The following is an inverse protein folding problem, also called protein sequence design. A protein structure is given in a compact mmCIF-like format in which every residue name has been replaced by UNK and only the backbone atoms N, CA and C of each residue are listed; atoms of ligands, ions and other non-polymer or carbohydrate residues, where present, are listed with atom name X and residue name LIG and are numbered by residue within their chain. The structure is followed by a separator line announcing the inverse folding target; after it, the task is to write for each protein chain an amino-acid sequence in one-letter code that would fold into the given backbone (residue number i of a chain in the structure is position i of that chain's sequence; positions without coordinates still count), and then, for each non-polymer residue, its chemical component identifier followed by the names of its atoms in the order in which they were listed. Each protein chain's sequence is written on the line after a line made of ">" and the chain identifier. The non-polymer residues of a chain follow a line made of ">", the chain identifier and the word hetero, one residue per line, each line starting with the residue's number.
data_IF_224605253530
#
_entry.id   IF_224605253530
#
_cell.length_a   1.000
_cell.length_b   1.000
_cell.length_c   1.000
_cell.angle_alpha   90.00
_cell.angle_beta   90.00
_cell.angle_gamma   90.00
#
_symmetry.space_group_name_H-M   'P 1'
#
loop_
_entity.id
_entity.type
_entity.pdbx_description
1 polymer ?
#
# COMPACT_ATOMS: atom_id res chain seq x y z
N UNK A 1 7.46 -18.00 -13.06
CA UNK A 1 7.43 -19.16 -12.49
C UNK A 1 7.78 -18.50 -10.95
N UNK A 2 7.49 -18.89 -9.82
CA UNK A 2 7.05 -19.09 -8.74
C UNK A 2 8.45 -19.98 -8.17
N UNK A 3 9.48 -19.96 -8.38
CA UNK A 3 10.44 -21.09 -7.99
C UNK A 3 10.62 -21.28 -6.78
N UNK A 4 10.45 -19.88 -5.83
CA UNK A 4 10.53 -19.90 -4.15
C UNK A 4 9.44 -20.53 -3.62
N UNK A 5 8.31 -20.72 -4.34
CA UNK A 5 7.19 -21.08 -3.52
C UNK A 5 6.71 -22.09 -3.19
N UNK A 6 7.27 -23.07 -3.95
CA UNK A 6 7.74 -24.70 -4.15
C UNK A 6 8.04 -25.26 -3.19
N UNK A 7 8.75 -24.63 -2.47
CA UNK A 7 10.25 -25.60 -1.60
C UNK A 7 10.15 -24.84 -0.25
N UNK A 8 8.72 -24.20 -0.02
CA UNK A 8 8.33 -23.85 1.30
C UNK A 8 8.55 -24.89 2.40
N UNK A 9 8.68 -24.74 3.62
CA UNK A 9 8.67 -25.72 4.49
C UNK A 9 7.17 -25.85 4.47
N UNK A 10 6.77 -27.25 4.55
CA UNK A 10 5.13 -27.41 5.20
C UNK A 10 4.78 -27.77 6.37
N UNK A 11 4.12 -27.00 6.70
CA UNK A 11 3.17 -27.42 8.25
C UNK A 11 1.89 -27.53 8.05
N UNK A 12 1.95 -28.56 9.36
CA UNK A 12 -0.08 -28.69 9.60
C UNK A 12 -0.07 -28.26 11.17
N UNK A 13 -1.54 -28.62 11.39
CA UNK A 13 -2.02 -28.29 13.35
C UNK A 13 -2.24 -26.75 13.01
N UNK A 14 -2.45 -26.38 13.90
CA UNK A 14 -2.55 -25.14 14.59
C UNK A 14 -1.30 -24.12 14.53
N UNK A 15 -0.92 -22.70 15.41
CA UNK A 15 0.09 -22.04 15.41
C UNK A 15 0.24 -22.28 17.02
N UNK A 16 0.76 -23.15 17.38
CA UNK A 16 1.19 -23.40 18.84
C UNK A 16 2.20 -23.25 18.79
N UNK A 17 3.30 -24.07 19.88
CA UNK A 17 4.41 -24.15 20.21
C UNK A 17 5.87 -24.36 19.78
N UNK A 18 4.70 -26.14 19.27
CA UNK A 18 5.86 -26.72 18.20
C UNK A 18 6.02 -25.58 16.59
N UNK A 19 5.19 -25.29 16.45
CA UNK A 19 5.25 -24.36 15.28
C UNK A 19 6.11 -23.25 15.45
N UNK A 20 5.84 -22.22 16.42
CA UNK A 20 6.83 -21.46 16.98
C UNK A 20 8.15 -21.84 17.17
N UNK A 21 8.62 -22.91 17.61
CA UNK A 21 10.04 -22.84 17.92
C UNK A 21 10.59 -23.39 16.37
N UNK A 22 9.76 -24.17 15.77
CA UNK A 22 10.39 -25.10 14.48
C UNK A 22 10.65 -23.48 13.62
N UNK A 23 9.99 -22.39 13.73
CA UNK A 23 9.83 -21.26 12.98
C UNK A 23 11.05 -20.63 13.33
N UNK A 24 11.28 -20.35 14.39
CA UNK A 24 12.33 -19.43 15.17
C UNK A 24 13.66 -19.90 14.90
N UNK A 25 13.86 -21.57 14.91
CA UNK A 25 15.25 -21.90 14.61
C UNK A 25 15.08 -21.95 12.97
N UNK A 26 14.07 -22.41 12.12
CA UNK A 26 14.29 -21.89 10.65
C UNK A 26 15.18 -20.88 10.18
N UNK A 27 14.89 -19.43 11.37
CA UNK A 27 15.31 -18.30 11.04
C UNK A 27 16.99 -18.18 11.54
N UNK A 28 17.24 -18.91 12.26
CA UNK A 28 18.48 -19.24 13.33
C UNK A 28 18.19 -18.47 14.68
N UNK A 29 17.11 -18.29 15.22
CA UNK A 29 16.67 -17.82 16.39
C UNK A 29 17.21 -19.08 18.03
N UNK A 30 17.95 -19.06 18.72
CA UNK A 30 17.82 -19.85 19.38
C UNK A 30 16.49 -20.07 20.63
N UNK A 31 15.51 -20.25 20.57
CA UNK A 31 14.19 -20.65 21.11
C UNK A 31 13.82 -21.60 21.09
N UNK A 32 13.34 -22.11 22.51
CA UNK A 32 12.25 -23.17 22.85
C UNK A 32 11.21 -22.61 23.44
N UNK A 33 10.33 -23.19 22.54
CA UNK A 33 8.92 -22.21 22.91
C UNK A 33 8.03 -23.58 24.00
N UNK A 34 7.70 -23.22 25.00
CA UNK A 34 6.85 -24.03 25.98
C UNK A 34 5.52 -23.87 26.03
N UNK A 35 5.01 -22.21 25.54
CA UNK A 35 3.72 -22.11 25.61
C UNK A 35 3.16 -20.74 24.19
N UNK A 36 2.41 -20.67 23.60
CA UNK A 36 1.88 -19.87 22.92
C UNK A 36 0.30 -19.27 23.22
N UNK A 37 0.14 -17.97 23.67
CA UNK A 37 -1.13 -17.35 23.67
C UNK A 37 -1.28 -16.89 22.12
N UNK A 38 -2.41 -17.38 21.65
CA UNK A 38 -2.87 -17.32 20.14
C UNK A 38 -4.11 -16.16 20.22
N UNK A 39 -4.15 -15.12 19.47
CA UNK A 39 -5.60 -14.63 19.84
C UNK A 39 -5.74 -13.76 18.46
N UNK A 40 -7.08 -13.74 17.93
CA UNK A 40 -6.73 -12.87 16.62
C UNK A 40 -6.58 -11.52 16.95
N UNK A 41 -6.16 -10.88 15.82
CA UNK A 41 -5.78 -9.40 15.55
C UNK A 41 -6.88 -8.56 14.85
N UNK A 42 -7.71 -7.85 15.35
CA UNK A 42 -9.03 -7.38 15.18
C UNK A 42 -8.50 -6.01 14.55
N UNK A 43 -8.80 -5.25 13.57
CA UNK A 43 -8.51 -4.41 12.57
C UNK A 43 -7.75 -4.23 11.29
N UNK A 44 -7.40 -5.28 10.99
CA UNK A 44 -7.26 -5.15 9.13
C UNK A 44 -8.58 -5.43 8.44
N UNK A 45 -9.12 -4.41 7.68
CA UNK A 45 -9.90 -3.83 6.78
C UNK A 45 -10.16 -4.89 5.69
N UNK A 46 -9.34 -6.46 5.92
CA UNK A 46 -9.06 -6.92 4.53
C UNK A 46 -9.26 -8.47 5.06
N UNK A 47 -9.62 -9.61 3.99
CA UNK A 47 -10.28 -11.11 4.03
C UNK A 47 -8.87 -11.69 4.70
N UNK A 48 -7.38 -11.30 5.25
CA UNK A 48 -6.32 -12.07 5.69
C UNK A 48 -6.65 -12.45 7.48
N UNK A 49 -6.66 -13.55 7.69
CA UNK A 49 -6.22 -13.60 8.98
C UNK A 49 -4.96 -13.73 9.78
N UNK A 50 -5.07 -12.42 10.49
CA UNK A 50 -3.87 -12.54 11.55
C UNK A 50 -3.82 -12.82 12.73
N UNK A 51 -2.97 -13.26 13.58
CA UNK A 51 -2.90 -14.21 14.72
C UNK A 51 -1.70 -13.14 15.55
N UNK A 52 -1.92 -12.26 16.79
CA UNK A 52 -0.91 -12.34 18.03
C UNK A 52 -0.07 -13.61 17.91
N UNK A 53 0.66 -14.18 18.50
CA UNK A 53 1.34 -15.38 19.17
C UNK A 53 2.25 -14.39 20.62
N UNK A 54 1.78 -15.30 21.24
CA UNK A 54 2.66 -14.51 22.85
C UNK A 54 3.36 -15.71 23.30
N UNK A 55 4.64 -15.73 23.21
CA UNK A 55 5.35 -16.54 23.97
C UNK A 55 6.30 -15.75 25.87
N UNK A 56 6.15 -16.30 26.46
CA UNK A 56 6.73 -15.58 27.76
C UNK A 56 8.27 -15.97 27.43
N UNK A 57 9.02 -17.19 26.82
CA UNK A 57 10.20 -17.76 27.09
C UNK A 57 10.64 -17.00 25.67
N UNK A 58 10.06 -16.68 24.45
CA UNK A 58 9.98 -15.81 23.00
C UNK A 58 9.48 -14.93 22.77
N UNK A 59 8.68 -14.22 23.25
CA UNK A 59 8.06 -12.94 23.06
C UNK A 59 7.05 -13.02 22.53
N UNK A 60 6.87 -11.72 21.15
CA UNK A 60 5.46 -11.29 20.51
C UNK A 60 5.56 -11.55 19.10
N UNK A 61 4.79 -12.50 18.40
CA UNK A 61 5.20 -12.67 17.13
C UNK A 61 3.80 -12.61 16.44
N UNK A 62 3.55 -11.86 15.03
CA UNK A 62 2.45 -12.00 14.13
C UNK A 62 2.22 -12.90 13.10
N UNK A 63 1.61 -13.60 13.55
CA UNK A 63 1.67 -14.80 12.71
C UNK A 63 -0.15 -14.22 11.19
N UNK A 64 0.71 -13.85 9.59
CA UNK A 64 -0.45 -13.35 8.71
C UNK A 64 -0.37 -14.58 8.08
N UNK A 65 -1.60 -15.38 7.70
CA UNK A 65 -2.07 -16.41 7.21
C UNK A 65 -2.88 -16.15 5.45
N UNK A 66 -1.96 -16.25 4.53
CA UNK A 66 -2.61 -16.15 2.76
C UNK A 66 -2.98 -16.77 2.24
N UNK A 67 -4.27 -17.14 2.22
CA UNK A 67 -4.60 -17.82 0.86
C UNK A 67 -4.04 -17.95 -0.40
N UNK A 68 -3.67 -19.31 -1.13
CA UNK A 68 -3.05 -19.80 -1.78
C UNK A 68 -3.65 -19.40 -3.14
N UNK A 69 -5.37 -19.31 -3.37
CA UNK A 69 -6.07 -18.69 -4.09
C UNK A 69 -6.95 -17.93 -3.44
N UNK A 70 -7.24 -16.61 -3.76
CA UNK A 70 -8.09 -15.49 -3.16
C UNK A 70 -8.71 -14.80 -4.35
N UNK A 71 -9.92 -14.35 -3.84
CA UNK A 71 -10.96 -13.13 -5.24
C UNK A 71 -9.78 -12.35 -5.71
N UNK A 72 -9.30 -11.90 -4.90
CA UNK A 72 -8.46 -10.84 -5.68
C UNK A 72 -7.02 -11.44 -6.78
N UNK A 73 -6.93 -12.79 -6.59
CA UNK A 73 -6.16 -13.22 -8.05
C UNK A 73 -6.96 -13.14 -9.34
N UNK A 74 -8.30 -13.10 -9.10
CA UNK A 74 -8.77 -12.78 -10.56
C UNK A 74 -8.62 -11.22 -10.80
N UNK A 75 -8.29 -10.80 -10.50
CA UNK A 75 -8.20 -8.60 -10.58
C UNK A 75 -6.94 -8.70 -10.57
N UNK A 76 -6.01 -9.37 -10.09
CA UNK A 76 -4.85 -8.68 -9.91
C UNK A 76 -3.89 -9.62 -11.09
N UNK A 77 -4.61 -10.58 -11.50
CA UNK A 77 -4.03 -11.83 -12.24
C UNK A 77 -2.51 -12.51 -11.38
N UNK A 78 -2.05 -12.40 -10.47
CA UNK A 78 -1.04 -12.10 -9.78
C UNK A 78 -1.75 -13.07 -8.26
N UNK A 79 -0.81 -14.02 -7.44
CA UNK A 79 -1.52 -14.64 -5.97
C UNK A 79 0.00 -14.58 -5.35
N UNK A 80 -0.50 -13.94 -4.20
CA UNK A 80 0.58 -14.31 -2.92
C UNK A 80 2.07 -13.85 -3.48
N UNK A 81 1.52 -12.02 -3.25
CA UNK A 81 2.95 -11.42 -4.22
C UNK A 81 3.37 -10.94 -2.77
N UNK A 82 3.14 -10.08 -1.26
CA UNK A 82 4.35 -10.58 -0.04
C UNK A 82 4.95 -11.57 -0.31
N UNK A 83 4.18 -13.10 0.36
CA UNK A 83 5.05 -14.34 -0.26
C UNK A 83 6.74 -14.57 -1.02
N UNK A 84 5.80 -14.12 -2.28
CA UNK A 84 6.90 -14.24 -3.46
C UNK A 84 8.10 -13.46 -3.38
N UNK A 85 7.46 -11.94 -2.91
CA UNK A 85 8.87 -11.50 -2.67
C UNK A 85 9.55 -11.60 -1.44
N UNK A 86 9.10 -12.05 -0.45
CA UNK A 86 9.89 -12.72 0.82
C UNK A 86 10.84 -13.52 0.11
N UNK A 87 10.34 -15.10 -0.64
CA UNK A 87 11.14 -15.90 -1.10
C UNK A 87 11.53 -15.53 -2.28
N UNK A 88 11.63 -14.70 -2.95
CA UNK A 88 12.75 -14.02 -3.96
C UNK A 88 13.99 -12.93 -3.15
N UNK A 89 13.72 -13.38 -1.73
CA UNK A 89 14.91 -12.28 -1.28
C UNK A 89 14.66 -10.50 -1.57
N UNK A 90 13.51 -10.50 -1.75
CA UNK A 90 13.27 -8.45 -1.96
C UNK A 90 12.78 -8.18 -0.60
N UNK A 91 12.15 -8.96 0.18
CA UNK A 91 11.80 -8.06 1.42
C UNK A 91 12.36 -8.73 2.36
N UNK A 92 13.38 -9.47 2.62
CA UNK A 92 14.65 -9.97 3.28
C UNK A 92 15.83 -8.35 3.01
N UNK A 93 15.87 -8.51 1.88
CA UNK A 93 17.08 -7.76 1.49
C UNK A 93 16.93 -5.85 1.22
N UNK A 94 15.61 -5.88 2.22
CA UNK A 94 15.48 -4.46 1.55
C UNK A 94 16.93 -3.73 1.94
N UNK A 95 16.82 -2.45 1.11
CA UNK A 95 18.05 -1.53 2.07
C UNK A 95 18.03 -0.88 2.90
N UNK A 96 18.72 -0.88 3.51
CA UNK A 96 18.68 0.34 5.10
C UNK A 96 19.02 1.37 4.76
N UNK A 97 17.25 2.09 5.55
CA UNK A 97 17.34 1.87 7.21
C UNK A 97 15.80 0.60 7.10
N UNK A 98 15.33 0.30 5.89
CA UNK A 98 14.18 -0.86 5.99
C UNK A 98 14.23 -1.82 6.02
N UNK A 99 13.42 -2.85 6.83
CA UNK A 99 13.11 -3.85 7.28
C UNK A 99 12.04 -4.39 6.73
N UNK A 100 11.30 -5.57 6.69
CA UNK A 100 10.76 -6.26 6.36
C UNK A 100 10.69 -7.36 7.98
N UNK A 101 9.45 -7.13 8.77
CA UNK A 101 9.25 -7.70 10.16
C UNK A 101 9.14 -9.06 9.70
N UNK A 102 8.66 -9.96 8.30
CA UNK A 102 8.53 -11.55 8.47
C UNK A 102 9.74 -12.10 8.43
N UNK A 103 9.85 -13.18 9.17
CA UNK A 103 11.38 -14.08 9.69
C UNK A 103 10.83 -15.28 9.30
N UNK A 104 9.71 -15.72 9.19
CA UNK A 104 9.62 -17.12 8.43
C UNK A 104 8.82 -17.54 7.42
N UNK A 105 8.77 -18.12 6.74
CA UNK A 105 7.32 -18.55 5.54
C UNK A 105 7.36 -19.89 5.55
N UNK A 106 6.28 -20.40 5.62
CA UNK A 106 5.48 -21.67 5.44
C UNK A 106 4.39 -22.21 4.34
N UNK A 107 4.42 -23.40 4.69
CA UNK A 107 3.02 -23.38 3.49
C UNK A 107 2.18 -24.30 3.99
N UNK A 108 0.83 -24.07 4.97
CA UNK A 108 0.02 -24.98 5.48
C UNK A 108 -0.84 -25.73 4.22
N UNK A 109 -0.07 -26.98 4.29
CA UNK A 109 -1.39 -28.08 3.80
C UNK A 109 -2.13 -28.14 3.73
N UNK A 110 -3.23 -28.54 4.72
CA UNK A 110 -4.66 -28.80 5.13
C UNK A 110 -5.29 -27.40 4.79
N UNK A 111 -4.90 -26.43 5.05
CA UNK A 111 -5.55 -24.55 4.96
C UNK A 111 -5.51 -24.49 3.27
N UNK A 112 -4.36 -25.15 2.49
CA UNK A 112 -3.52 -24.61 1.31
C UNK A 112 -3.55 -22.68 1.40
N UNK A 113 -2.98 -22.65 2.59
CA UNK A 113 -2.61 -21.31 2.73
C UNK A 113 -1.20 -20.73 3.31
N UNK A 114 -0.22 -19.79 2.70
CA UNK A 114 1.10 -19.53 3.52
C UNK A 114 0.62 -18.78 4.48
N UNK A 115 1.85 -19.03 5.44
CA UNK A 115 1.90 -18.64 7.00
C UNK A 115 2.94 -17.80 6.84
N UNK A 116 3.30 -16.72 7.44
CA UNK A 116 4.27 -15.44 6.94
C UNK A 116 4.41 -15.36 8.79
N UNK A 117 5.25 -15.66 9.51
CA UNK A 117 5.95 -14.95 10.60
C UNK A 117 6.87 -14.16 10.85
N UNK A 118 6.13 -12.73 11.32
CA UNK A 118 6.73 -11.84 11.96
C UNK A 118 6.92 -11.46 12.92
N UNK A 119 7.97 -10.94 13.49
CA UNK A 119 7.92 -9.70 14.69
C UNK A 119 6.88 -8.89 14.89
N UNK A 120 6.27 -8.87 15.71
CA UNK A 120 5.24 -7.81 16.49
C UNK A 120 5.80 -6.63 16.33
N UNK A 121 6.01 -5.79 16.08
CA UNK A 121 6.22 -4.48 15.31
C UNK A 121 5.04 -3.41 15.65
N UNK A 122 4.33 -3.61 16.09
CA UNK A 122 2.60 -3.36 16.50
C UNK A 122 2.72 -1.97 17.48
N UNK A 123 4.04 -1.44 18.56
CA UNK A 123 4.29 -0.96 19.31
C UNK A 123 4.71 0.16 18.67
N UNK A 124 5.48 -0.02 17.59
CA UNK A 124 5.59 1.06 16.69
C UNK A 124 5.37 1.60 15.28
N UNK A 125 3.99 0.86 15.50
CA UNK A 125 3.15 1.75 14.14
C UNK A 125 2.84 2.87 14.21
N UNK A 126 3.05 3.95 13.40
CA UNK A 126 3.00 5.25 13.17
C UNK A 126 1.52 5.55 13.25
N UNK A 127 0.84 6.14 14.79
CA UNK A 127 -0.77 6.32 15.29
C UNK A 127 -1.16 7.82 14.46
N UNK A 128 -2.30 8.22 14.11
CA UNK A 128 -2.74 9.35 13.97
C UNK A 128 -2.04 10.76 14.38
N UNK A 129 -1.21 10.98 15.04
CA UNK A 129 -0.52 12.25 15.56
C UNK A 129 0.51 12.87 15.24
N UNK A 130 0.57 13.56 15.61
CA UNK A 130 1.73 14.90 15.26
C UNK A 130 3.14 14.03 14.70
N UNK A 131 3.55 14.54 13.12
CA UNK A 131 4.41 14.24 12.75
C UNK A 131 5.80 14.53 13.49
N UNK A 132 7.14 13.23 14.20
CA UNK A 132 8.11 14.32 13.90
C UNK A 132 8.50 14.55 12.46
N UNK A 133 9.21 15.57 12.09
CA UNK A 133 9.71 15.93 10.46
C UNK A 133 10.77 15.24 10.42
N UNK A 134 11.83 15.01 11.20
CA UNK A 134 12.84 14.47 11.57
C UNK A 134 12.90 12.40 11.05
N UNK A 135 11.67 12.02 11.49
CA UNK A 135 11.25 11.14 11.29
C UNK A 135 10.72 10.19 9.70
N UNK A 136 10.04 11.56 9.52
CA UNK A 136 9.20 11.57 8.04
C UNK A 136 10.57 11.66 6.86
N UNK A 137 11.52 12.68 7.17
CA UNK A 137 12.81 12.86 6.64
C UNK A 137 13.64 11.33 6.15
N UNK A 138 13.65 10.85 7.14
CA UNK A 138 14.33 9.27 7.56
C UNK A 138 13.67 8.33 7.05
N UNK A 139 12.36 8.23 6.91
CA UNK A 139 11.31 7.31 5.98
C UNK A 139 11.39 7.76 4.70
N UNK A 140 11.64 8.88 3.91
CA UNK A 140 11.48 9.31 2.26
C UNK A 140 12.81 9.11 2.04
N UNK A 141 13.92 9.17 2.74
CA UNK A 141 14.84 9.02 2.28
C UNK A 141 15.57 7.43 2.67
N UNK A 142 14.80 6.88 2.82
CA UNK A 142 14.68 5.11 3.15
C UNK A 142 14.16 4.43 1.68
N UNK A 143 13.01 5.33 1.37
CA UNK A 143 12.29 5.28 0.18
C UNK A 143 12.81 5.27 -1.03
N UNK A 144 13.44 6.61 -1.05
CA UNK A 144 14.62 6.71 -2.11
C UNK A 144 15.37 5.85 -2.37
N UNK A 145 16.09 5.63 -0.97
CA UNK A 145 17.25 4.30 -1.45
C UNK A 145 15.87 2.70 -2.42
N UNK A 146 14.96 2.58 -1.61
CA UNK A 146 13.88 1.40 -2.04
C UNK A 146 14.38 1.93 -3.59
N UNK A 147 13.94 2.78 -4.05
CA UNK A 147 13.52 2.92 -5.37
C UNK A 147 14.48 2.79 -6.04
N UNK A 148 15.75 3.72 -6.10
CA UNK A 148 16.73 3.55 -6.53
C UNK A 148 17.56 2.57 -6.80
N UNK A 149 17.45 1.43 -5.70
CA UNK A 149 17.86 0.34 -6.06
C UNK A 149 17.23 -1.13 -6.75
N UNK A 150 16.13 -0.56 -7.14
CA UNK A 150 14.86 -1.22 -8.15
C UNK A 150 14.81 -0.76 -9.16
N UNK A 151 15.47 0.74 -9.03
CA UNK A 151 14.80 1.65 -10.84
C UNK A 151 15.55 0.60 -11.94
N UNK A 152 14.41 0.98 -13.32
CA UNK A 152 14.80 0.13 -14.10
C UNK A 152 15.18 -1.24 -14.14
N UNK A 153 14.84 -1.70 -13.03
CA UNK A 153 15.73 -3.25 -12.46
C UNK A 153 14.39 -4.31 -13.69
N UNK A 154 15.18 -4.88 -14.40
CA UNK A 154 14.12 -6.06 -15.22
C UNK A 154 14.05 -7.32 -14.45
N UNK A 155 15.29 -7.41 -13.57
CA UNK A 155 14.58 -8.65 -12.24
C UNK A 155 13.58 -8.74 -11.96
N UNK A 156 12.64 -7.64 -11.73
CA UNK A 156 11.10 -7.23 -11.45
C UNK A 156 10.41 -7.93 -12.07
N UNK A 157 10.46 -8.06 -13.56
CA UNK A 157 9.49 -8.84 -14.22
C UNK A 157 9.22 -10.22 -13.80
N UNK A 158 9.94 -10.77 -13.52
CA UNK A 158 10.07 -12.12 -13.39
C UNK A 158 8.93 -12.43 -12.19
N UNK A 159 8.91 -11.30 -11.07
CA UNK A 159 7.94 -11.35 -9.63
C UNK A 159 6.44 -11.34 -10.10
N UNK A 160 5.29 -11.81 -9.26
CA UNK A 160 4.46 -12.06 -9.63
C UNK A 160 3.92 -10.83 -8.75
N UNK A 161 3.84 -9.23 -9.31
CA UNK A 161 3.84 -7.88 -8.92
C UNK A 161 2.48 -7.61 -9.71
N UNK A 162 1.56 -6.90 -8.67
CA UNK A 162 0.47 -6.02 -8.85
C UNK A 162 0.51 -5.24 -10.52
N UNK A 163 -0.02 -5.99 -11.63
CA UNK A 163 0.05 -4.61 -12.66
C UNK A 163 -0.13 -3.52 -12.61
N UNK A 164 0.17 -2.33 -12.99
CA UNK A 164 -0.63 -0.80 -13.24
C UNK A 164 -1.62 -1.17 -13.21
N UNK A 165 -1.96 -1.04 -14.16
CA UNK A 165 -3.45 -1.65 -14.84
C UNK A 165 -4.38 -1.99 -13.68
N UNK A 166 -4.28 -3.39 -13.29
CA UNK A 166 -4.85 -4.17 -12.33
C UNK A 166 -5.38 -3.34 -11.26
N UNK A 167 -4.09 -2.49 -10.72
CA UNK A 167 -4.02 -2.09 -9.52
C UNK A 167 -5.50 -0.63 -9.25
N UNK A 168 -4.92 0.36 -10.78
CA UNK A 168 -5.96 1.25 -10.87
C UNK A 168 -7.06 0.51 -11.22
N UNK A 169 -7.42 -0.47 -11.72
CA UNK A 169 -8.70 -1.07 -12.43
C UNK A 169 -9.93 -1.70 -10.88
N UNK A 170 -8.66 -2.04 -9.67
CA UNK A 170 -9.27 -2.61 -8.71
C UNK A 170 -9.94 -1.06 -8.27
N UNK A 171 -9.92 -0.39 -8.20
CA UNK A 171 -11.06 1.25 -7.77
C UNK A 171 -11.41 1.89 -8.85
N UNK A 172 -11.08 1.59 -9.90
CA UNK A 172 -11.93 2.68 -11.23
C UNK A 172 -13.12 1.83 -11.60
N UNK A 173 -13.02 0.57 -11.77
CA UNK A 173 -14.15 -0.39 -11.99
C UNK A 173 -15.19 -0.26 -10.95
N UNK A 174 -15.14 -0.81 -9.87
CA UNK A 174 -15.79 -0.55 -8.73
C UNK A 174 -16.68 1.03 -8.75
N UNK A 175 -15.92 1.70 -9.18
CA UNK A 175 -16.13 3.19 -8.81
C UNK A 175 -17.33 3.80 -10.40
N UNK A 176 -16.62 2.86 -11.19
CA UNK A 176 -17.58 3.49 -12.49
C UNK A 176 -18.45 2.65 -12.11
N UNK A 177 -19.23 1.09 -11.81
CA UNK A 177 -20.06 0.38 -11.50
C UNK A 177 -21.00 1.23 -10.11
N UNK A 178 -20.87 1.56 -9.64
CA UNK A 178 -21.13 2.66 -8.31
C UNK A 178 -22.07 3.86 -8.78
N UNK A 179 -21.06 4.68 -9.97
CA UNK A 179 -21.49 5.69 -10.25
C UNK A 179 -22.24 5.25 -11.63
N UNK A 180 -23.38 4.13 -11.69
CA UNK A 180 -24.03 3.87 -12.75
C UNK A 180 -23.24 3.93 -14.56
N UNK A 181 -21.75 3.72 -14.69
CA UNK A 181 -21.54 3.62 -16.40
C UNK A 181 -21.24 2.19 -16.35
N UNK A 182 -20.74 1.45 -15.96
CA UNK A 182 -20.58 0.11 -16.17
C UNK A 182 -21.74 -0.80 -14.97
N UNK A 183 -22.21 -2.41 -15.32
CA UNK A 183 -22.53 -3.23 -14.88
C UNK A 183 -21.59 -3.47 -13.87
N UNK A 184 -22.29 -3.61 -12.57
CA UNK A 184 -21.70 -4.40 -11.52
C UNK A 184 -21.56 -6.00 -11.37
N UNK A 185 -20.67 -6.59 -12.13
CA UNK A 185 -21.00 -7.87 -12.07
C UNK A 185 -19.48 -8.28 -11.93
N UNK A 186 -19.41 -9.99 -12.07
CA UNK A 186 -18.22 -10.31 -11.76
C UNK A 186 -17.62 -10.34 -11.00
N UNK A 187 -15.83 -10.12 -10.95
CA UNK A 187 -15.10 -9.34 -9.77
C UNK A 187 -15.17 -7.91 -8.98
N UNK A 188 -15.91 -7.30 -10.33
CA UNK A 188 -16.37 -5.87 -9.53
C UNK A 188 -17.34 -5.76 -8.51
N UNK A 189 -18.35 -6.79 -8.69
CA UNK A 189 -19.10 -6.87 -7.82
C UNK A 189 -18.99 -7.37 -6.59
N UNK A 190 -17.39 -8.77 -6.59
CA UNK A 190 -16.74 -8.90 -5.10
C UNK A 190 -15.71 -8.39 -4.68
N UNK A 191 -15.41 -7.33 -5.52
CA UNK A 191 -14.89 -5.97 -4.90
C UNK A 191 -15.87 -4.74 -4.06
N UNK A 192 -16.57 -5.05 -4.13
CA UNK A 192 -17.78 -3.75 -4.06
C UNK A 192 -18.53 -4.68 -2.71
N UNK A 193 -18.69 -5.88 -2.70
CA UNK A 193 -19.12 -6.40 -1.60
C UNK A 193 -18.10 -6.86 -0.76
N UNK A 194 -16.60 -7.05 -0.77
CA UNK A 194 -16.03 -7.08 -0.01
C UNK A 194 -14.74 -6.05 0.58
N UNK A 195 -15.10 -5.03 -0.13
CA UNK A 195 -14.58 -3.57 -0.01
C UNK A 195 -15.31 -2.51 0.93
N UNK A 196 -15.30 -3.10 2.20
CA UNK A 196 -16.18 -2.55 3.42
C UNK A 196 -16.44 -1.18 3.61
N UNK A 197 -15.29 -0.43 3.27
CA UNK A 197 -15.19 1.42 2.77
C UNK A 197 -15.68 2.05 1.58
N UNK A 198 -15.51 1.24 0.19
CA UNK A 198 -15.66 1.68 -0.75
C UNK A 198 -17.24 2.30 -0.77
N UNK A 199 -18.37 1.53 -0.53
CA UNK A 199 -19.81 1.23 -0.56
C UNK A 199 -20.33 2.52 -0.19
N UNK A 200 -19.88 2.42 1.08
CA UNK A 200 -20.78 3.78 1.79
C UNK A 200 -20.45 5.32 1.19
N UNK A 201 -18.85 5.07 1.39
CA UNK A 201 -18.08 6.10 0.81
C UNK A 201 -18.38 6.89 -0.50
N UNK A 202 -18.00 6.25 -1.33
CA UNK A 202 -18.67 6.61 -2.80
C UNK A 202 -19.49 7.01 -3.15
N UNK A 203 -20.84 7.20 -3.00
CA UNK A 203 -21.75 7.47 -3.21
C UNK A 203 -22.15 8.98 -2.77
N UNK A 204 -21.59 9.20 -1.32
CA UNK A 204 -21.34 10.34 -0.82
C UNK A 204 -19.85 11.52 -1.05
N UNK A 205 -19.37 10.78 -1.62
CA UNK A 205 -18.05 11.36 -2.54
C UNK A 205 -18.30 11.98 -3.71
N UNK A 206 -18.84 11.07 -4.82
CA UNK A 206 -19.58 11.99 -5.85
C UNK A 206 -20.80 12.65 -5.36
N UNK A 207 -21.68 12.56 -4.79
CA UNK A 207 -22.63 13.81 -4.13
C UNK A 207 -21.88 15.24 -3.81
N UNK A 208 -20.67 15.01 -2.70
CA UNK A 208 -19.87 16.13 -2.50
C UNK A 208 -19.50 16.82 -3.85
N UNK A 209 -19.08 15.55 -5.04
CA UNK A 209 -18.56 16.68 -5.95
C UNK A 209 -19.81 17.64 -7.10
N UNK A 210 -20.82 17.26 -6.74
CA UNK A 210 -21.52 17.81 -7.41
C UNK A 210 -21.54 16.96 -9.38
N UNK A 211 -22.48 17.25 -9.97
CA UNK A 211 -22.85 16.57 -11.26
C UNK A 211 -21.26 16.69 -12.21
N UNK A 212 -21.14 17.91 -12.29
CA UNK A 212 -20.00 18.25 -13.27
C UNK A 212 -18.64 17.46 -13.12
N UNK A 213 -18.37 17.89 -11.78
CA UNK A 213 -16.90 17.20 -11.07
C UNK A 213 -17.21 15.75 -11.24
N UNK A 214 -18.24 14.83 -10.66
CA UNK A 214 -18.20 13.34 -10.44
C UNK A 214 -18.62 12.56 -11.62
N UNK A 215 -19.00 14.12 -12.80
CA UNK A 215 -18.80 13.19 -14.35
C UNK A 215 -17.32 13.13 -14.79
N UNK A 216 -16.65 14.12 -14.28
CA UNK A 216 -14.97 14.25 -14.77
C UNK A 216 -14.68 12.80 -14.26
N UNK A 217 -14.93 12.80 -12.79
CA UNK A 217 -13.98 11.48 -12.32
C UNK A 217 -14.39 10.41 -12.15
N UNK A 218 -15.38 9.80 -12.71
CA UNK A 218 -16.11 8.81 -13.55
C UNK A 218 -15.22 8.38 -14.80
N UNK A 219 -15.47 9.83 -15.76
CA UNK A 219 -14.85 9.72 -17.11
C UNK A 219 -13.35 9.36 -16.95
N UNK A 220 -12.54 9.78 -15.40
CA UNK A 220 -11.37 9.64 -15.41
C UNK A 220 -10.97 7.98 -15.26
N UNK A 221 -12.14 7.42 -14.20
CA UNK A 221 -11.97 5.86 -13.85
C UNK A 221 -12.26 4.91 -15.67
N UNK A 222 -13.14 5.27 -16.11
CA UNK A 222 -13.64 4.95 -17.48
C UNK A 222 -12.70 5.01 -18.53
N UNK A 223 -12.16 5.92 -18.87
CA UNK A 223 -10.83 6.17 -19.46
C UNK A 223 -9.86 5.92 -19.57
N UNK A 224 -9.20 5.05 -18.38
CA UNK A 224 -8.25 5.15 -17.63
C UNK A 224 -7.15 4.57 -18.75
N UNK A 225 -7.19 4.11 -19.24
CA UNK A 225 -6.32 3.34 -20.53
C UNK A 225 -4.96 4.55 -20.81
N UNK A 226 -5.49 5.02 -21.35
CA UNK A 226 -4.55 6.38 -22.07
C UNK A 226 -3.52 6.77 -20.87
N UNK A 227 -4.09 7.39 -19.55
CA UNK A 227 -3.18 8.26 -18.47
C UNK A 227 -2.08 6.91 -17.90
N UNK A 228 -3.24 5.37 -17.73
CA UNK A 228 -2.45 4.44 -17.46
C UNK A 228 -1.11 4.31 -17.91
N UNK A 229 -1.46 3.83 -19.59
CA UNK A 229 -0.41 3.72 -21.01
C UNK A 229 0.79 5.15 -20.72
N UNK A 230 0.36 6.56 -20.18
CA UNK A 230 1.45 7.53 -20.25
C UNK A 230 2.32 7.04 -18.68
N UNK A 231 1.60 6.48 -17.79
CA UNK A 231 2.43 5.85 -16.82
C UNK A 231 3.21 4.94 -16.72
N UNK A 232 3.16 3.88 -17.71
CA UNK A 232 3.75 2.53 -17.96
C UNK A 232 4.95 3.56 -18.73
N UNK A 233 4.76 4.58 -19.39
CA UNK A 233 6.62 4.58 -20.29
C UNK A 233 7.09 5.50 -19.43
N UNK A 234 6.36 6.18 -18.24
CA UNK A 234 7.81 6.81 -17.28
C UNK A 234 8.79 5.20 -17.01
N UNK A 235 9.43 5.84 -16.09
CA UNK A 235 10.37 5.01 -15.76
C UNK A 235 10.24 4.45 -14.47
N UNK A 236 10.71 2.64 -14.22
CA UNK A 236 9.76 2.13 -12.97
C UNK A 236 10.74 1.87 -12.13
N UNK A 237 10.17 1.44 -11.11
CA UNK A 237 10.79 0.96 -9.83
C UNK A 237 9.61 -0.05 -9.25
N UNK A 238 10.56 -0.93 -8.15
CA UNK A 238 9.51 -1.55 -7.10
C UNK A 238 8.81 -0.46 -5.87
N UNK A 239 7.79 -0.04 -6.32
CA UNK A 239 6.74 0.15 -5.31
C UNK A 239 5.86 -0.74 -4.30
N UNK A 240 6.02 -0.19 -3.29
CA UNK A 240 5.40 -0.96 -2.12
C UNK A 240 3.79 -1.11 -2.30
N UNK A 241 3.28 0.17 -3.12
CA UNK A 241 1.63 -0.02 -3.16
C UNK A 241 0.80 0.64 -2.24
N UNK A 242 0.78 0.37 -1.53
CA UNK A 242 0.16 0.70 0.04
C UNK A 242 1.50 1.87 1.13
N UNK A 243 1.53 2.49 0.73
CA UNK A 243 2.81 3.41 1.70
C UNK A 243 1.94 4.25 1.98
N UNK A 244 1.71 3.65 3.66
CA UNK A 244 1.26 4.83 4.76
C UNK A 244 1.32 4.36 5.70
N UNK A 245 1.19 5.06 6.53
CA UNK A 245 1.25 4.96 8.30
C UNK A 245 1.43 3.81 9.13
N UNK A 246 -0.48 2.81 8.76
CA UNK A 246 -0.48 1.53 9.17
C UNK A 246 0.28 0.79 9.12
N UNK A 247 1.28 0.82 7.75
CA UNK A 247 1.79 -0.27 7.27
C UNK A 247 3.97 0.24 7.78
N UNK A 248 4.23 0.99 8.04
CA UNK A 248 5.02 1.30 8.64
C UNK A 248 5.62 1.58 10.08
N UNK A 249 6.23 1.00 10.61
CA UNK A 249 6.57 1.24 12.21
C UNK A 249 8.16 1.75 12.22
N UNK A 250 8.57 2.67 12.70
CA UNK A 250 9.78 3.08 13.70
C UNK A 250 10.41 2.29 14.17
N UNK A 251 11.56 1.54 14.21
CA UNK A 251 12.13 0.62 15.06
C UNK A 251 13.27 1.06 15.40
N UNK A 252 13.89 0.29 16.81
CA UNK A 252 15.30 0.85 17.52
C UNK A 252 16.29 1.49 16.22
N UNK A 253 17.31 1.96 16.82
CA UNK A 253 18.37 2.32 16.13
C UNK A 253 17.94 2.71 14.60
N UNK A 254 17.21 3.51 14.15
CA UNK A 254 16.57 4.23 13.61
C UNK A 254 16.14 3.11 11.88
N UNK A 255 15.90 1.74 12.57
CA UNK A 255 15.40 1.35 11.55
C UNK A 255 14.07 1.66 11.25
N UNK A 256 13.50 0.76 9.95
CA UNK A 256 12.15 0.96 9.83
C UNK A 256 11.46 -0.07 9.44
N UNK A 257 10.88 -0.72 9.97
CA UNK A 257 9.78 -1.74 9.29
C UNK A 257 9.02 -1.66 8.29
N UNK A 258 8.93 -2.09 7.34
CA UNK A 258 7.76 -1.76 6.34
C UNK A 258 7.15 -2.83 6.21
N UNK A 259 5.72 -3.49 5.55
CA UNK A 259 5.48 -4.35 5.83
C UNK A 259 3.89 -4.24 5.09
N UNK A 260 2.90 -5.59 4.86
CA UNK A 260 1.93 -5.22 3.91
C UNK A 260 2.00 -5.58 2.83
N UNK A 261 3.04 -5.84 1.28
CA UNK A 261 3.23 -6.13 0.51
C UNK A 261 2.64 -6.35 -0.46
N UNK A 262 1.31 -6.75 0.00
CA UNK A 262 0.51 -7.09 -1.36
C UNK A 262 -0.03 -6.38 -2.50
N UNK A 263 0.25 -5.52 -2.24
CA UNK A 263 -0.11 -4.31 -3.20
C UNK A 263 1.23 -4.07 -4.15
N UNK A 264 2.47 -4.43 -4.01
CA UNK A 264 3.49 -4.38 -4.27
C UNK A 264 3.47 -4.30 -6.05
N UNK A 265 4.27 -3.57 -6.51
CA UNK A 265 4.12 -3.23 -8.25
C UNK A 265 5.08 -2.24 -8.57
N UNK A 266 5.18 -3.18 -9.87
CA UNK A 266 6.39 -1.90 -11.16
C UNK A 266 5.54 -0.94 -11.34
N UNK A 267 5.97 0.19 -10.72
CA UNK A 267 5.29 1.40 -11.31
C UNK A 267 6.12 2.92 -11.01
N UNK A 268 6.00 4.09 -11.74
CA UNK A 268 6.66 5.25 -10.94
C UNK A 268 7.05 5.27 -9.39
N UNK A 269 8.09 5.91 -9.25
CA UNK A 269 8.87 6.05 -7.99
C UNK A 269 7.35 7.36 -7.03
N UNK A 270 6.87 7.92 -7.86
CA UNK A 270 6.01 8.74 -7.03
C UNK A 270 4.85 8.34 -7.15
N UNK A 271 4.47 7.21 -7.60
CA UNK A 271 3.19 6.32 -6.94
C UNK A 271 3.03 5.86 -5.40
N UNK A 272 4.34 5.38 -4.38
CA UNK A 272 3.77 5.63 -3.14
C UNK A 272 4.22 7.40 -2.52
N UNK A 273 4.74 7.66 -3.62
CA UNK A 273 4.89 9.01 -2.45
C UNK A 273 3.49 9.99 -2.66
N UNK A 274 3.00 10.09 -3.90
CA UNK A 274 1.21 10.23 -4.05
C UNK A 274 0.34 9.45 -3.32
N UNK A 275 0.66 8.17 -2.74
CA UNK A 275 -0.57 7.60 -1.76
C UNK A 275 -0.32 7.90 -0.48
N UNK A 276 1.26 8.14 -0.05
CA UNK A 276 1.36 8.53 1.16
C UNK A 276 0.94 9.83 1.21
N UNK A 277 1.07 10.84 0.61
CA UNK A 277 0.78 12.71 0.39
C UNK A 277 -0.99 12.39 0.48
N UNK A 278 -1.70 11.52 -0.55
CA UNK A 278 -2.99 11.46 -0.08
C UNK A 278 -3.47 11.27 0.55
N UNK A 279 -3.20 10.09 1.42
CA UNK A 279 -3.89 9.42 2.74
C UNK A 279 -3.51 10.55 3.75
N UNK A 280 -2.23 10.73 3.99
CA UNK A 280 -1.65 11.51 4.92
C UNK A 280 -1.90 12.80 5.45
N UNK A 281 -2.18 13.37 4.29
CA UNK A 281 -1.92 15.43 4.33
C UNK A 281 -3.44 15.49 3.58
N UNK A 282 -3.81 15.01 3.04
CA UNK A 282 -5.48 15.36 1.95
C UNK A 282 -6.53 14.55 3.16
N UNK A 283 -6.23 13.13 3.29
CA UNK A 283 -7.52 13.03 3.65
C UNK A 283 -7.58 12.65 5.23
N UNK A 284 -5.96 12.91 5.76
CA UNK A 284 -6.35 12.32 7.34
C UNK A 284 -4.94 13.47 7.85
N UNK A 285 -5.32 14.83 7.70
CA UNK A 285 -3.74 15.91 7.97
C UNK A 285 -3.62 15.60 9.26
N UNK A 286 -2.32 15.65 9.72
CA UNK A 286 -2.05 16.01 11.08
C UNK A 286 -2.20 17.27 11.81
N UNK A 287 -2.22 17.04 12.93
CA UNK A 287 -3.58 17.69 14.10
C UNK A 287 -1.97 19.08 14.08
N UNK A 288 -0.98 19.51 13.39
CA UNK A 288 0.12 20.58 13.49
C UNK A 288 -0.70 21.40 13.08
N UNK A 289 -1.01 22.15 12.29
CA UNK A 289 -1.68 23.17 11.47
C UNK A 289 -1.16 23.42 10.78
N UNK A 290 -0.35 22.51 9.97
CA UNK A 290 0.13 23.01 8.36
C UNK A 290 -0.63 22.41 7.30
N UNK A 291 -0.86 23.35 6.61
CA UNK A 291 -1.26 22.63 5.00
C UNK A 291 -0.82 21.61 4.09
N UNK A 292 -0.86 21.09 3.15
CA UNK A 292 -0.22 20.46 2.34
C UNK A 292 0.82 21.27 1.58
N UNK A 293 0.44 22.26 1.36
CA UNK A 293 1.96 23.16 0.79
C UNK A 293 2.57 23.34 1.64
N UNK A 294 2.81 23.21 2.94
CA UNK A 294 3.39 23.36 3.94
C UNK A 294 4.83 22.01 4.07
N UNK A 295 3.92 20.83 3.26
CA UNK A 295 4.68 19.72 2.97
C UNK A 295 6.03 19.82 1.58
N UNK A 296 5.24 20.70 0.73
CA UNK A 296 6.60 20.54 -0.60
C UNK A 296 8.21 20.27 -0.13
N UNK A 297 8.45 21.45 1.03
CA UNK A 297 10.08 20.92 0.93
C UNK A 297 10.40 19.80 1.40
N UNK A 298 9.48 18.65 1.88
CA UNK A 298 9.48 17.14 2.35
C UNK A 298 9.44 16.27 0.80
N UNK A 299 8.95 16.67 -0.28
CA UNK A 299 8.49 16.79 -1.60
C UNK A 299 10.03 16.72 -2.36
N UNK A 300 10.88 17.95 -2.26
CA UNK A 300 12.04 18.77 -2.62
C UNK A 300 12.76 17.37 -2.07
N UNK A 301 12.60 17.83 -0.66
CA UNK A 301 14.20 16.84 -0.39
C UNK A 301 14.14 15.26 -0.64
N UNK A 302 12.95 14.72 -0.92
CA UNK A 302 12.75 13.21 -1.82
C UNK A 302 13.70 13.18 -2.93
N UNK A 303 12.95 14.26 -3.52
CA UNK A 303 13.79 14.47 -5.12
C UNK A 303 15.53 14.26 -5.15
N UNK A 304 15.73 15.38 -4.12
CA UNK A 304 17.42 15.46 -3.77
C UNK A 304 17.72 14.07 -3.31
N UNK A 305 17.48 13.22 -2.53
CA UNK A 305 18.46 12.26 -2.34
C UNK A 305 17.64 11.07 -3.67
N UNK A 306 17.00 10.91 -4.20
CA UNK A 306 16.26 10.06 -5.40
C UNK A 306 17.29 10.53 -6.60
N UNK A 307 17.61 11.65 -7.10
CA UNK A 307 18.48 12.79 -7.93
C UNK A 307 20.13 11.85 -7.41
N UNK A 308 20.57 11.90 -6.34
CA UNK A 308 21.63 11.63 -5.53
C UNK A 308 22.12 10.11 -6.38
N UNK A 309 20.92 9.58 -6.22
CA UNK A 309 21.26 7.83 -5.53
C UNK A 309 21.49 7.64 -7.18
N UNK A 310 20.49 7.78 -8.23
CA UNK A 310 20.43 8.18 -9.25
C UNK A 310 21.44 7.97 -9.95
N UNK A 311 21.99 9.42 -9.57
CA UNK A 311 22.81 9.84 -11.01
C UNK A 311 23.00 11.16 -11.68
N UNK A 312 22.94 10.14 -13.02
CA UNK A 312 22.81 11.10 -14.48
C UNK A 312 21.50 10.25 -14.76
N UNK A 313 20.74 9.25 -13.93
CA UNK A 313 20.15 8.19 -14.43
C UNK A 313 18.29 9.20 -14.36
N UNK A 314 18.85 10.04 -13.09
CA UNK A 314 17.68 10.91 -13.33
C UNK A 314 17.14 12.28 -13.99
N UNK A 315 16.12 12.19 -14.04
CA UNK A 315 15.03 13.49 -14.55
C UNK A 315 14.78 14.12 -14.34
N UNK A 316 14.58 14.77 -13.84
CA UNK A 316 13.57 16.34 -13.16
C UNK A 316 12.48 16.12 -13.02
N UNK A 317 12.08 16.47 -14.62
CA UNK A 317 11.15 16.86 -15.70
C UNK A 317 10.19 15.66 -15.27
N UNK A 318 10.71 14.46 -15.88
CA UNK A 318 9.92 12.70 -15.84
C UNK A 318 9.43 12.60 -14.76
N UNK A 319 10.72 12.62 -13.34
CA UNK A 319 9.91 12.86 -12.37
C UNK A 319 8.59 13.61 -11.68
N UNK A 320 9.01 15.19 -12.33
CA UNK A 320 7.26 15.89 -12.00
C UNK A 320 6.25 15.15 -13.11
N UNK A 321 6.55 14.90 -13.96
CA UNK A 321 5.49 14.57 -15.05
C UNK A 321 5.04 13.40 -14.30
N UNK A 322 5.93 12.10 -13.91
CA UNK A 322 5.23 11.00 -13.26
C UNK A 322 4.43 11.52 -11.61
N UNK A 323 5.04 12.04 -11.05
CA UNK A 323 4.21 13.17 -10.29
C UNK A 323 2.53 13.34 -10.15
N UNK A 324 2.79 14.06 -11.42
CA UNK A 324 1.31 14.65 -11.93
C UNK A 324 0.27 13.23 -12.13
N UNK A 325 0.58 12.87 -13.05
CA UNK A 325 0.04 11.18 -13.18
C UNK A 325 -0.38 10.55 -12.21
N UNK A 326 0.35 10.28 -11.53
CA UNK A 326 0.31 9.87 -10.15
C UNK A 326 -0.89 10.24 -9.57
N UNK A 327 -0.89 11.62 -9.50
CA UNK A 327 -2.42 12.11 -8.77
C UNK A 327 -2.98 11.83 -9.10
N UNK A 328 -3.65 11.26 -10.78
CA UNK A 328 -4.47 11.09 -11.24
C UNK A 328 -4.95 9.82 -10.68
N UNK A 329 -4.14 8.79 -10.83
CA UNK A 329 -3.85 7.56 -10.12
C UNK A 329 -4.90 7.50 -8.57
N UNK A 330 -4.18 8.77 -7.94
CA UNK A 330 -4.52 8.58 -6.42
C UNK A 330 -6.10 8.87 -5.81
N UNK A 331 -6.07 10.24 -6.64
CA UNK A 331 -7.49 10.36 -7.10
C UNK A 331 -8.59 9.41 -7.41
N UNK A 332 -8.13 8.93 -8.66
CA UNK A 332 -9.25 7.47 -8.84
C UNK A 332 -9.16 6.17 -8.02
N UNK A 333 -8.38 6.13 -7.00
CA UNK A 333 -7.95 4.76 -5.72
C UNK A 333 -8.83 5.25 -4.47
N UNK A 334 -8.12 6.68 -4.11
CA UNK A 334 -8.59 6.92 -2.89
C UNK A 334 -9.37 8.29 -2.76
N UNK A 335 -9.67 8.41 -3.95
CA UNK A 335 -10.76 10.38 -3.60
C UNK A 335 -11.85 9.59 -2.59
N UNK A 336 -12.63 8.57 -3.10
CA UNK A 336 -13.14 8.61 -1.85
C UNK A 336 -13.46 8.64 -0.51
N UNK A 337 -11.73 8.57 -0.50
CA UNK A 337 -11.50 8.71 1.42
C UNK A 337 -11.28 10.05 1.49
N UNK A 338 -11.82 10.69 1.03
CA UNK A 338 -11.23 12.36 1.36
C UNK A 338 -12.65 13.04 2.08
N UNK A 339 -13.70 12.35 2.23
CA UNK A 339 -15.17 12.14 2.57
C UNK A 339 -15.09 11.51 4.01
N UNK A 340 -14.18 10.57 4.37
CA UNK A 340 -14.04 9.43 5.64
C UNK A 340 -14.26 10.75 7.00
N UNK A 341 -13.94 11.58 7.01
CA UNK A 341 -13.96 12.55 7.96
C UNK A 341 -15.36 12.95 7.96
N UNK A 342 -16.16 12.94 7.18
CA UNK A 342 -18.24 13.15 6.97
C UNK A 342 -18.83 11.94 7.58
N UNK A 343 -18.02 10.62 7.57
CA UNK A 343 -19.09 9.17 8.03
C UNK A 343 -18.98 9.61 9.70
N UNK A 344 -20.41 9.76 10.20
CA UNK A 344 -20.65 9.89 11.73
C UNK A 344 -20.98 11.18 11.85
N UNK A 345 -20.75 11.40 13.18
CA UNK A 345 -20.88 12.82 13.42
C UNK A 345 -20.31 14.07 12.95
N UNK A 346 -20.32 14.84 12.31
CA UNK A 346 -19.61 15.26 11.90
C UNK A 346 -20.17 17.47 12.13
N UNK A 347 -19.39 18.07 12.30
CA UNK A 347 -19.59 19.53 12.07
C UNK A 347 -19.79 20.11 10.64
N UNK A 348 -20.56 21.44 10.46
CA UNK A 348 -20.56 22.36 9.26
C UNK A 348 -19.37 22.22 8.92
N UNK A 349 -18.07 23.02 9.96
CA UNK A 349 -17.06 23.08 9.68
C UNK A 349 -16.18 22.19 8.73
N UNK A 350 -16.58 20.74 9.44
CA UNK A 350 -15.85 19.14 8.74
C UNK A 350 -16.79 19.26 7.52
N UNK A 351 -17.51 19.76 7.25
CA UNK A 351 -18.30 19.37 6.36
C UNK A 351 -17.66 20.35 4.50
N UNK A 352 -17.53 21.57 5.54
CA UNK A 352 -16.77 22.48 4.62
C UNK A 352 -15.48 22.62 3.76
N UNK A 353 -14.89 22.18 4.83
CA UNK A 353 -13.42 21.44 5.05
C UNK A 353 -13.34 20.50 4.28
N UNK A 354 -13.92 19.71 4.34
CA UNK A 354 -13.92 18.61 3.02
C UNK A 354 -14.41 19.14 1.34
N UNK A 355 -15.57 19.25 1.53
CA UNK A 355 -15.60 19.86 0.45
C UNK A 355 -14.95 21.06 -0.06
N UNK A 356 -13.98 21.88 0.05
CA UNK A 356 -13.01 22.50 -0.11
C UNK A 356 -11.72 21.80 -0.50
N UNK A 357 -11.40 20.57 0.19
CA UNK A 357 -10.46 19.96 0.05
C UNK A 357 -10.63 18.68 -0.96
N UNK A 358 -11.92 18.14 -1.35
CA UNK A 358 -12.62 17.63 -2.55
C UNK A 358 -12.25 18.23 -3.68
N UNK A 359 -13.00 19.28 -4.11
CA UNK A 359 -12.83 20.65 -4.87
C UNK A 359 -11.25 20.78 -5.07
N UNK A 360 -10.41 21.26 -4.55
CA UNK A 360 -9.00 21.26 -4.61
C UNK A 360 -8.20 20.12 -5.25
N UNK A 361 -8.70 18.61 -5.11
CA UNK A 361 -7.92 17.78 -5.70
C UNK A 361 -8.65 17.41 -6.62
N UNK A 362 -9.57 18.00 -7.52
CA UNK A 362 -10.33 17.63 -8.45
C UNK A 362 -10.27 18.69 -9.02
N UNK A 363 -9.52 19.75 -8.86
CA UNK A 363 -9.36 21.09 -9.79
C UNK A 363 -7.68 20.38 -10.15
N UNK A 364 -6.92 20.14 -9.44
CA UNK A 364 -5.45 19.62 -9.68
C UNK A 364 -5.74 18.47 -10.17
N UNK A 365 -6.52 17.84 -10.47
CA UNK A 365 -6.40 16.06 -11.24
C UNK A 365 -7.20 16.71 -12.71
N UNK A 366 -7.84 17.90 -12.70
CA UNK A 366 -8.28 18.38 -14.60
C UNK A 366 -7.02 19.30 -14.80
N UNK A 367 -6.45 20.04 -13.93
CA UNK A 367 -5.47 20.57 -15.17
C UNK A 367 -4.33 19.40 -14.98
N UNK A 368 -4.09 18.92 -14.48
CA UNK A 368 -3.37 17.45 -14.91
C UNK A 368 -3.81 16.88 -16.11
N UNK A 369 -4.96 16.55 -15.87
CA UNK A 369 -5.13 15.27 -17.56
C UNK A 369 -5.15 16.35 -18.74
N UNK A 370 -5.61 17.82 -18.78
CA UNK A 370 -5.22 18.81 -19.91
C UNK A 370 -4.10 18.60 -20.54
N UNK A 371 -3.03 18.86 -19.71
CA UNK A 371 -1.65 19.03 -19.57
C UNK A 371 -0.92 17.73 -20.58
N UNK A 372 -1.54 16.39 -19.64
CA UNK A 372 -0.56 15.36 -19.68
C UNK A 372 -1.01 14.23 -21.01
N UNK A 373 -2.68 14.14 -20.94
CA UNK A 373 -3.54 13.49 -21.52
C UNK A 373 -4.01 13.49 -22.77
N UNK A 374 -4.65 14.95 -22.56
CA UNK A 374 -5.31 15.29 -24.17
C UNK A 374 -4.33 15.86 -24.96
#
# INVERSE_FOLDING_TARGET
>A
MSAGLNELPVVDGEPDATYLTAALRRCGRKAVVDRVEVSALTGGRQSNKVLSLKSRSAGAYVLKSLPRASWRDRIFKVGNVEPALWAAGVTPELPWPLKCPAIDLAYHAARDENWMLMDDVSQGIMGRGAYDEERLKRLFAALAGLHAKYWENDSLASLPLVSLEASVAYFAEPAAALGGRVPADGWVKDVIDNFVVLKPLLPVFLETLGPTDAKFYLDLCQNRADWVAALQKLPQTLVHGDFRRANIAPLAAGAVSLFDWELASRAPAASDLTWYWFLQFWCYPPSDGLDVADREPLRERYVEWLKELLGPRFDRATFDRSWDLCWLKVLVQLGFCLIDPLVGEHTTEDAERVRRTVGRAVDEAKRIYDVHVR
#
